data_IF_715026900732
#
_entry.id   IF_715026900732
#
_cell.length_a   1.000
_cell.length_b   1.000
_cell.length_c   1.000
_cell.angle_alpha   90.00
_cell.angle_beta   90.00
_cell.angle_gamma   90.00
#
_symmetry.space_group_name_H-M   'P 1'
#
loop_
_entity.id
_entity.type
_entity.pdbx_description
1 polymer ?
#
# COMPACT_ATOMS: atom_id res chain seq x y z
N UNK A 1 12.13 -11.96 -0.51
CA UNK A 1 11.87 -11.05 -0.12
C UNK A 1 11.75 -10.55 1.39
N UNK A 2 12.56 -9.76 2.07
CA UNK A 2 12.19 -9.16 3.01
C UNK A 2 11.36 -7.64 3.23
N UNK A 3 10.15 -8.15 3.58
CA UNK A 3 9.42 -6.53 3.75
C UNK A 3 9.57 -6.36 5.28
N UNK A 4 9.78 -4.93 5.90
CA UNK A 4 9.88 -4.40 7.09
C UNK A 4 9.09 -3.19 7.29
N UNK A 5 8.59 -2.85 8.38
CA UNK A 5 8.06 -1.78 9.13
C UNK A 5 8.53 -0.75 8.77
N UNK A 6 8.38 -0.09 8.04
CA UNK A 6 8.89 1.64 8.30
C UNK A 6 9.39 2.51 9.47
N UNK A 7 8.37 2.18 10.54
CA UNK A 7 8.18 2.59 11.55
C UNK A 7 9.05 2.18 12.85
N UNK A 8 8.95 0.57 12.92
CA UNK A 8 9.57 -0.10 13.71
C UNK A 8 10.67 -1.30 13.42
N UNK A 9 10.77 -1.41 11.60
CA UNK A 9 11.73 -2.53 11.40
C UNK A 9 11.50 -3.73 11.26
N UNK A 10 10.28 -3.83 12.34
CA UNK A 10 9.69 -5.43 12.70
C UNK A 10 9.59 -6.15 10.93
N UNK A 11 9.94 -7.36 10.86
CA UNK A 11 9.51 -8.10 9.73
C UNK A 11 8.13 -8.69 9.52
N UNK A 12 7.58 -7.69 8.30
CA UNK A 12 6.35 -8.13 7.85
C UNK A 12 6.05 -9.58 6.59
N UNK A 13 5.39 -10.15 6.91
CA UNK A 13 4.82 -10.88 6.56
C UNK A 13 3.92 -10.56 5.14
N UNK A 14 4.24 -11.43 3.60
CA UNK A 14 4.40 -10.59 2.35
C UNK A 14 3.26 -10.12 1.95
N UNK A 15 2.25 -10.59 2.84
CA UNK A 15 0.32 -9.90 2.70
C UNK A 15 0.31 -8.84 3.72
N UNK A 16 0.89 -8.85 4.68
CA UNK A 16 0.08 -7.99 5.98
C UNK A 16 0.53 -6.57 5.57
N UNK A 17 -1.45 -6.22 6.19
CA UNK A 17 -1.92 -5.04 5.65
C UNK A 17 -1.35 -3.63 6.43
N UNK A 18 -1.16 -4.47 7.53
CA UNK A 18 -0.40 -3.55 8.84
C UNK A 18 0.85 -3.82 9.81
N UNK A 19 1.63 -3.43 10.72
CA UNK A 19 2.28 -3.83 11.32
C UNK A 19 2.08 -4.47 12.62
N UNK A 20 2.14 -5.87 12.84
CA UNK A 20 1.45 -6.43 14.28
C UNK A 20 2.01 -5.92 15.62
N UNK A 21 3.71 -5.09 15.50
CA UNK A 21 4.09 -4.65 16.68
C UNK A 21 3.85 -2.98 17.33
N UNK A 22 3.85 -2.47 15.87
CA UNK A 22 3.54 -0.95 16.00
C UNK A 22 2.14 -0.50 15.75
N UNK A 23 1.17 -1.37 14.69
CA UNK A 23 0.22 -0.46 14.31
C UNK A 23 -0.28 -0.25 13.15
N UNK A 24 0.81 0.37 12.94
CA UNK A 24 0.93 0.96 11.43
C UNK A 24 0.63 0.20 10.15
N UNK A 25 -0.53 0.96 9.42
CA UNK A 25 -0.68 1.03 8.41
C UNK A 25 0.48 0.94 7.01
N UNK A 26 0.33 -1.03 6.47
CA UNK A 26 1.65 -0.43 5.62
C UNK A 26 0.88 -0.79 4.17
N UNK A 27 -0.39 -1.07 3.72
CA UNK A 27 -0.90 -1.25 2.68
C UNK A 27 -2.29 -0.25 2.70
N UNK A 28 -2.59 0.10 1.64
CA UNK A 28 -3.54 1.30 1.54
C UNK A 28 -4.26 1.27 0.40
N UNK A 29 -5.59 1.67 0.29
CA UNK A 29 -6.24 1.76 -0.82
C UNK A 29 -6.74 3.31 -1.22
N UNK A 30 -6.00 3.54 -2.12
CA UNK A 30 -6.06 4.51 -3.10
C UNK A 30 -7.04 4.51 -3.84
N UNK A 31 -8.48 4.98 -3.26
CA UNK A 31 -9.35 5.42 -4.24
C UNK A 31 -9.65 6.37 -5.12
N UNK A 32 -10.42 6.61 -6.24
CA UNK A 32 -10.59 7.83 -6.53
C UNK A 32 -11.75 8.20 -7.23
N UNK A 33 -12.81 9.18 -6.85
CA UNK A 33 -13.64 9.42 -7.22
C UNK A 33 -13.80 9.87 -8.32
N UNK A 34 -14.72 9.10 -9.54
CA UNK A 34 -15.37 9.58 -10.37
C UNK A 34 -16.92 10.43 -10.34
N UNK A 35 -16.83 11.22 -10.86
CA UNK A 35 -18.68 12.80 -10.80
C UNK A 35 -18.71 13.34 -12.20
N UNK A 36 -19.80 12.21 -12.26
CA UNK A 36 -20.25 12.68 -13.94
C UNK A 36 -21.78 13.63 -13.74
N UNK A 37 -22.11 14.53 -13.91
CA UNK A 37 -23.18 15.43 -13.87
C UNK A 37 -24.28 15.09 -14.14
N UNK A 38 -25.37 14.86 -13.00
CA UNK A 38 -26.70 14.40 -13.08
C UNK A 38 -26.45 12.78 -12.20
N UNK A 39 -25.05 12.22 -12.14
CA UNK A 39 -25.04 11.10 -11.87
C UNK A 39 -24.11 10.68 -10.38
N UNK A 40 -24.72 10.12 -9.54
CA UNK A 40 -24.06 9.60 -7.96
C UNK A 40 -22.28 9.44 -8.37
N UNK A 41 -21.72 9.72 -7.33
CA UNK A 41 -20.02 9.28 -7.95
C UNK A 41 -19.79 7.98 -7.31
N UNK A 42 -19.03 8.00 -8.25
CA UNK A 42 -18.89 6.40 -8.32
C UNK A 42 -16.90 6.18 -7.65
N UNK A 43 -16.93 5.65 -6.75
CA UNK A 43 -15.51 5.49 -6.10
C UNK A 43 -15.17 3.81 -6.54
N UNK A 44 -13.45 4.28 -7.31
CA UNK A 44 -13.18 3.30 -7.75
C UNK A 44 -11.45 3.18 -6.82
N UNK A 45 -11.44 1.52 -6.80
CA UNK A 45 -10.22 1.57 -6.07
C UNK A 45 -8.82 1.24 -7.21
N UNK A 46 -7.81 2.61 -7.68
CA UNK A 46 -7.31 2.37 -8.75
C UNK A 46 -5.50 2.21 -8.02
N UNK A 47 -5.27 2.02 -7.45
CA UNK A 47 -3.91 1.53 -6.67
C UNK A 47 -3.58 1.51 -5.01
N UNK A 48 -2.99 0.24 -5.04
CA UNK A 48 -2.33 0.02 -3.77
C UNK A 48 -1.37 0.20 -3.29
N UNK A 49 -1.34 1.26 -2.04
CA UNK A 49 0.05 2.03 -1.65
C UNK A 49 0.74 1.18 -0.63
N UNK A 50 1.74 0.56 -0.97
CA UNK A 50 2.39 0.03 0.14
C UNK A 50 3.97 0.38 0.67
N UNK A 51 3.38 1.10 2.12
CA UNK A 51 4.80 1.76 2.42
C UNK A 51 5.77 1.32 2.88
N UNK A 52 5.55 -0.75 3.35
CA UNK A 52 6.95 -1.49 3.68
C UNK A 52 8.19 -1.28 3.02
N UNK A 53 9.43 -1.28 3.70
CA UNK A 53 10.60 -1.44 3.07
C UNK A 53 10.79 -2.69 2.64
N UNK A 54 11.27 -2.95 1.10
CA UNK A 54 11.58 -4.43 0.56
C UNK A 54 13.08 -4.27 0.28
N UNK A 55 13.58 -5.13 0.88
CA UNK A 55 15.20 -5.57 1.05
C UNK A 55 14.87 -6.85 -0.36
N UNK A 56 16.08 -6.89 -1.14
CA UNK A 56 16.46 -7.94 -2.37
C UNK A 56 15.23 -7.97 -3.24
N UNK A 57 15.00 -6.34 -3.60
CA UNK A 57 14.25 -6.21 -5.12
C UNK A 57 15.31 -5.40 -5.66
N UNK A 58 16.40 -5.80 -7.23
CA UNK A 58 16.78 -4.89 -8.08
C UNK A 58 15.76 -3.66 -8.16
N UNK A 59 15.62 -2.32 -8.09
CA UNK A 59 14.93 -1.15 -9.28
C UNK A 59 14.00 -1.69 -10.37
N UNK A 60 12.98 -2.10 -10.46
CA UNK A 60 12.41 -2.04 -11.37
C UNK A 60 12.50 -0.48 -11.55
N UNK A 61 13.25 -0.09 -12.90
CA UNK A 61 13.43 1.49 -13.49
C UNK A 61 12.11 0.94 -14.39
N UNK A 62 11.23 2.02 -14.17
CA UNK A 62 10.32 1.67 -14.94
C UNK A 62 10.09 1.34 -16.33
N UNK A 63 9.09 1.22 -17.89
CA UNK A 63 8.61 1.02 -18.88
C UNK A 63 7.89 1.97 -18.95
#
# INVERSE_FOLDING_TARGET
MQRLCPACFTELTQEANYCPICGKYMRDAVEQISQYIGEAPITTVVKIKDCAIRIGMKKQEGE
#
